data_IF_802112219967
#
_entry.id   IF_802112219967
#
_cell.length_a   1.000
_cell.length_b   1.000
_cell.length_c   1.000
_cell.angle_alpha   90.00
_cell.angle_beta   90.00
_cell.angle_gamma   90.00
#
_symmetry.space_group_name_H-M   'P 1'
#
loop_
_entity.id
_entity.type
_entity.pdbx_description
1 polymer ?
#
# COMPACT_ATOMS: atom_id res chain seq x y z
N UNK A 1 10.13 -0.62 11.63
CA UNK A 1 10.61 0.84 12.08
C UNK A 1 10.68 1.55 10.77
N UNK A 2 10.49 1.58 9.67
CA UNK A 2 10.42 3.03 9.18
C UNK A 2 9.36 3.56 9.21
N UNK A 3 7.98 2.64 8.82
CA UNK A 3 6.97 3.01 8.98
C UNK A 3 6.69 3.36 10.36
N UNK A 4 6.75 2.59 10.82
CA UNK A 4 6.36 3.49 12.87
C UNK A 4 6.73 4.36 12.86
N UNK A 5 8.04 5.26 12.38
CA UNK A 5 8.63 6.30 12.61
C UNK A 5 7.59 7.23 11.80
N UNK A 6 7.45 6.73 10.38
CA UNK A 6 6.44 7.52 9.49
C UNK A 6 5.07 7.58 9.93
N UNK A 7 4.52 7.04 10.77
CA UNK A 7 3.08 7.37 11.54
C UNK A 7 3.52 7.86 12.82
N UNK A 8 4.35 7.79 13.45
CA UNK A 8 4.46 8.39 14.79
C UNK A 8 4.52 10.20 14.06
N UNK A 9 5.01 9.96 13.23
CA UNK A 9 5.78 11.19 12.90
C UNK A 9 4.50 12.23 12.23
N UNK A 10 3.01 11.71 12.19
CA UNK A 10 2.14 12.15 11.60
C UNK A 10 1.46 12.17 10.10
N UNK A 11 2.40 11.40 9.44
CA UNK A 11 2.75 11.55 8.29
C UNK A 11 1.90 10.83 7.75
N UNK A 12 0.82 10.91 6.48
CA UNK A 12 -0.26 10.11 6.04
C UNK A 12 0.96 9.57 4.92
N UNK A 13 0.52 7.80 4.54
CA UNK A 13 1.43 7.17 3.55
C UNK A 13 0.73 5.78 3.19
N UNK A 14 0.79 5.52 2.04
CA UNK A 14 0.31 4.17 1.06
C UNK A 14 1.21 3.36 1.08
N UNK A 15 0.86 2.02 1.45
CA UNK A 15 1.67 0.63 0.90
C UNK A 15 1.92 -0.22 -0.16
N UNK A 16 2.74 -0.13 -0.74
CA UNK A 16 2.62 -0.71 -2.34
C UNK A 16 3.54 -1.84 -2.31
N UNK A 17 2.79 -3.12 -2.50
CA UNK A 17 3.26 -4.14 -2.59
C UNK A 17 3.74 -4.45 -4.35
N UNK A 18 5.05 -4.53 -4.62
CA UNK A 18 5.89 -4.68 -5.85
C UNK A 18 5.52 -6.21 -6.29
N UNK A 19 5.89 -6.25 -7.63
CA UNK A 19 5.89 -7.50 -8.39
C UNK A 19 4.96 -8.72 -7.74
N UNK A 20 3.58 -8.08 -8.16
CA UNK A 20 2.74 -9.37 -7.96
C UNK A 20 2.64 -10.60 -8.75
N UNK A 21 2.94 -10.24 -9.79
CA UNK A 21 3.35 -11.22 -11.39
C UNK A 21 4.62 -12.65 -10.59
N UNK A 22 4.95 -12.47 -9.36
CA UNK A 22 5.82 -13.35 -8.87
C UNK A 22 5.03 -14.51 -8.21
N UNK A 23 3.61 -14.23 -8.04
CA UNK A 23 3.03 -14.99 -6.80
C UNK A 23 1.76 -15.62 -7.55
N UNK A 24 1.34 -16.25 -7.29
CA UNK A 24 -0.28 -16.55 -7.42
C UNK A 24 -1.12 -15.76 -7.25
N UNK A 25 -2.18 -15.61 -7.60
CA UNK A 25 -3.32 -14.99 -7.25
C UNK A 25 -3.90 -15.32 -5.38
N UNK A 26 -3.86 -16.51 -5.09
CA UNK A 26 -4.17 -17.22 -3.89
C UNK A 26 -2.66 -16.96 -3.12
N UNK A 27 -1.58 -17.07 -3.21
CA UNK A 27 -0.68 -16.67 -2.37
C UNK A 27 0.01 -15.26 -2.27
N UNK A 28 -0.31 -14.42 -3.05
CA UNK A 28 -0.69 -12.68 -2.75
C UNK A 28 -1.50 -12.46 -1.79
N UNK A 29 -2.60 -13.10 -2.18
CA UNK A 29 -4.22 -12.43 -1.03
C UNK A 29 -3.77 -12.56 0.09
N UNK A 30 -3.03 -14.61 0.15
CA UNK A 30 -2.75 -14.69 1.61
C UNK A 30 -1.75 -14.33 2.28
N UNK A 31 -0.51 -13.72 1.52
CA UNK A 31 0.54 -12.61 2.18
C UNK A 31 0.06 -11.79 2.37
N UNK A 32 -0.91 -10.69 1.71
CA UNK A 32 -1.20 -9.63 2.38
C UNK A 32 -2.20 -9.63 3.24
N UNK A 33 -3.34 -10.63 3.49
CA UNK A 33 -3.67 -10.68 4.58
C UNK A 33 -2.99 -10.77 6.22
N UNK A 34 -1.65 -12.28 5.79
CA UNK A 34 -1.19 -12.51 6.91
C UNK A 34 -0.44 -10.75 7.39
N UNK A 35 0.01 -10.11 6.14
CA UNK A 35 0.74 -8.82 6.29
C UNK A 35 -0.07 -7.89 7.18
N UNK A 36 -1.10 -7.42 6.90
CA UNK A 36 -2.22 -6.80 7.87
C UNK A 36 -2.60 -7.60 8.83
N UNK A 37 -2.65 -8.65 9.13
CA UNK A 37 -2.93 -9.71 10.11
C UNK A 37 -1.96 -8.67 11.53
N UNK A 38 -0.81 -8.95 10.75
CA UNK A 38 0.34 -8.72 11.54
C UNK A 38 0.56 -7.25 11.94
N UNK A 39 0.29 -5.92 11.17
CA UNK A 39 0.38 -5.12 11.90
C UNK A 39 -0.93 -4.36 12.87
N UNK A 40 -1.41 -5.01 12.22
CA UNK A 40 -2.57 -5.14 13.20
C UNK A 40 -2.70 -5.50 14.53
N UNK A 41 -1.27 -6.32 14.76
CA UNK A 41 -1.43 -6.25 16.33
C UNK A 41 -0.53 -5.12 17.00
N UNK A 42 0.11 -4.24 16.19
CA UNK A 42 0.51 -2.94 16.95
C UNK A 42 -0.22 -1.71 16.03
N UNK A 43 -0.99 -1.37 15.21
CA UNK A 43 -1.66 -0.38 14.67
C UNK A 43 -3.37 -0.52 15.16
N UNK A 44 -3.82 0.28 15.23
CA UNK A 44 -5.18 0.43 15.62
C UNK A 44 -5.44 0.66 13.98
N UNK A 45 -5.61 1.00 12.90
CA UNK A 45 -5.64 1.10 11.43
C UNK A 45 -4.54 0.75 11.17
N UNK A 46 -4.93 0.41 9.42
CA UNK A 46 -4.00 0.12 8.51
C UNK A 46 -3.73 1.15 7.10
N UNK A 47 -2.62 2.16 6.86
CA UNK A 47 -2.43 2.47 6.02
C UNK A 47 -2.98 2.46 4.60
N UNK A 48 -3.48 2.77 3.78
CA UNK A 48 -4.30 2.33 2.32
C UNK A 48 -3.12 1.46 2.02
N UNK A 49 -3.53 0.44 0.66
CA UNK A 49 -2.74 -0.81 0.26
C UNK A 49 -2.70 -1.08 -0.93
N UNK A 50 -2.16 -1.10 -1.82
CA UNK A 50 -2.00 -1.14 -3.49
C UNK A 50 -0.79 -2.34 -3.64
N UNK A 51 -1.51 -3.18 -4.65
CA UNK A 51 -0.87 -3.99 -4.95
C UNK A 51 -0.79 -3.78 -6.57
N UNK A 52 0.79 -3.78 -6.98
CA UNK A 52 1.23 -3.82 -8.50
C UNK A 52 2.02 -4.62 -9.09
N UNK A 53 2.03 -4.94 -10.30
CA UNK A 53 3.14 -5.21 -10.50
C UNK A 53 3.43 -4.25 -11.94
N UNK A 54 4.59 -4.05 -12.33
CA UNK A 54 5.77 -2.74 -12.99
C UNK A 54 5.81 -3.93 -14.72
N UNK A 55 5.87 -5.17 -14.70
CA UNK A 55 5.89 -6.23 -16.00
C UNK A 55 4.40 -6.06 -16.37
N UNK A 56 3.56 -6.49 -15.45
CA UNK A 56 1.91 -6.78 -16.36
C UNK A 56 1.39 -4.99 -16.17
N UNK A 57 1.66 -4.23 -15.52
CA UNK A 57 1.09 -2.54 -15.82
C UNK A 57 -0.14 -2.88 -14.62
N UNK A 58 -0.45 -3.96 -13.38
CA UNK A 58 -1.29 -4.20 -12.62
C UNK A 58 -0.99 -3.10 -11.37
N UNK A 59 -2.30 -2.80 -10.74
CA UNK A 59 -2.65 -1.21 -9.96
C UNK A 59 -1.89 -0.12 -10.40
N UNK A 60 -1.36 0.13 -11.64
CA UNK A 60 -0.79 0.87 -11.80
C UNK A 60 -2.25 2.29 -12.25
N UNK A 61 -2.95 2.15 -12.87
CA UNK A 61 -4.06 3.34 -13.17
C UNK A 61 -4.26 3.45 -11.60
N UNK A 62 -4.87 2.59 -10.23
CA UNK A 62 -5.08 2.45 -9.11
C UNK A 62 -3.67 3.75 -8.31
N UNK A 63 -2.32 3.47 -8.93
CA UNK A 63 -1.80 4.59 -8.00
C UNK A 63 -1.61 6.17 -8.82
N UNK A 64 -1.86 5.96 -9.77
CA UNK A 64 -2.09 7.25 -10.57
C UNK A 64 -3.26 7.83 -10.20
N UNK A 65 -4.79 7.30 -10.11
CA UNK A 65 -5.64 8.04 -9.59
C UNK A 65 -5.63 8.40 -8.39
N UNK A 66 -4.71 7.74 -7.45
CA UNK A 66 -4.38 8.14 -5.92
C UNK A 66 -3.51 8.92 -5.85
N UNK A 67 -2.79 9.11 -6.68
CA UNK A 67 -1.85 10.48 -7.25
C UNK A 67 -1.98 11.62 -7.26
N UNK A 68 -3.43 11.67 -8.41
CA UNK A 68 -4.43 12.50 -8.79
C UNK A 68 -5.55 13.31 -7.83
N UNK A 69 -5.75 12.60 -6.94
CA UNK A 69 -6.82 12.34 -5.84
C UNK A 69 -6.12 13.68 -4.69
N UNK A 70 -4.64 12.87 -4.43
CA UNK A 70 -3.91 13.63 -3.73
C UNK A 70 -3.31 15.32 -4.32
N UNK A 71 -3.08 15.27 -5.30
CA UNK A 71 -2.74 16.36 -5.92
C UNK A 71 -3.83 17.39 -5.66
N UNK A 72 -5.36 16.98 -6.50
CA UNK A 72 -6.31 17.79 -6.15
C UNK A 72 -6.81 18.43 -4.75
N UNK A 73 -6.05 17.69 -3.69
CA UNK A 73 -6.31 17.98 -2.16
C UNK A 73 -4.95 19.11 -1.60
N UNK A 74 -3.88 18.97 -2.52
CA UNK A 74 -3.23 19.94 -1.98
C UNK A 74 -3.12 21.62 -2.03
N UNK A 75 -3.11 22.53 -1.27
CA UNK A 75 -3.49 23.53 -1.53
C UNK A 75 -2.23 24.64 -2.03
N UNK A 76 -1.22 24.44 -1.85
CA UNK A 76 -0.02 24.98 -1.96
C UNK A 76 1.38 24.90 -0.74
#
# INVERSE_FOLDING_TARGET
DFMRQTALAGVPFIMIFTKADKLTPTVLERNVEHYKATMLEEWEELPEIIVTSAEKATGRDQVLDRIEEINLQWDG
#
